data_IF_432980425036
#
_entry.id   IF_432980425036
#
_cell.length_a   1.000
_cell.length_b   1.000
_cell.length_c   1.000
_cell.angle_alpha   90.00
_cell.angle_beta   90.00
_cell.angle_gamma   90.00
#
_symmetry.space_group_name_H-M   'P 1'
#
loop_
_entity.id
_entity.type
_entity.pdbx_description
1 polymer ?
#
# COMPACT_ATOMS: atom_id res chain seq x y z
N UNK A 1 12.10 5.12 15.59
CA UNK A 1 12.36 4.81 14.52
C UNK A 1 10.76 3.95 13.90
N UNK A 2 10.49 4.47 12.80
CA UNK A 2 9.18 4.12 12.43
C UNK A 2 9.20 2.71 11.92
N UNK A 3 8.37 1.82 11.57
CA UNK A 3 7.73 0.66 10.91
C UNK A 3 7.68 1.10 9.76
N UNK A 4 8.13 0.37 8.36
CA UNK A 4 7.74 0.16 7.30
C UNK A 4 6.24 -0.86 7.17
N UNK A 5 5.53 -0.74 7.88
CA UNK A 5 3.78 -1.02 7.82
C UNK A 5 3.02 -0.04 7.30
N UNK A 6 1.68 -0.91 6.65
CA UNK A 6 0.89 0.13 5.80
C UNK A 6 0.47 1.04 6.10
N UNK A 7 0.29 1.15 7.57
CA UNK A 7 -0.63 2.05 8.15
C UNK A 7 0.27 3.75 8.63
N UNK A 8 1.78 3.18 8.27
CA UNK A 8 3.07 4.35 8.21
C UNK A 8 3.07 4.60 6.88
N UNK A 9 3.11 3.66 6.36
CA UNK A 9 3.41 3.96 4.61
C UNK A 9 1.73 4.91 4.18
N UNK A 10 0.66 4.27 4.70
CA UNK A 10 -0.38 5.53 4.58
C UNK A 10 -0.19 7.41 4.90
N UNK A 11 0.26 7.11 6.07
CA UNK A 11 0.16 8.39 6.71
C UNK A 11 1.50 9.01 5.91
N UNK A 12 2.93 8.45 5.44
CA UNK A 12 3.81 9.07 4.42
C UNK A 12 2.96 9.59 3.33
N UNK A 13 2.14 8.85 2.92
CA UNK A 13 1.51 9.55 1.04
C UNK A 13 0.45 10.94 1.25
N UNK A 14 -0.10 10.89 2.83
CA UNK A 14 -0.91 12.19 3.25
C UNK A 14 -2.37 12.29 2.59
N UNK A 15 -2.66 10.87 1.91
CA UNK A 15 -3.91 10.63 1.77
C UNK A 15 -4.32 9.42 2.34
N UNK A 16 -5.70 9.54 1.96
CA UNK A 16 -6.74 8.69 2.59
C UNK A 16 -6.61 7.29 2.36
N UNK A 17 -5.72 5.93 2.34
CA UNK A 17 -5.54 5.20 1.40
C UNK A 17 -6.14 4.19 2.59
N UNK A 18 -7.08 2.64 2.27
CA UNK A 18 -7.55 2.30 2.67
C UNK A 18 -7.59 1.17 2.01
N UNK A 19 -7.62 -0.45 2.67
CA UNK A 19 -7.73 -2.08 2.53
C UNK A 19 -9.50 -2.27 2.26
N UNK A 20 -10.33 -2.69 1.22
CA UNK A 20 -11.57 -3.03 1.39
C UNK A 20 -11.55 -4.31 0.93
N UNK A 21 -12.60 -5.20 1.35
CA UNK A 21 -12.67 -6.92 0.59
C UNK A 21 -14.08 -6.43 0.02
N UNK A 22 -13.79 -6.66 -1.45
CA UNK A 22 -14.71 -6.36 -2.09
C UNK A 22 -15.55 -7.76 -2.11
N UNK A 23 -16.84 -7.84 -2.59
CA UNK A 23 -18.01 -9.36 -2.57
C UNK A 23 -17.63 -10.34 -3.47
N UNK A 24 -16.63 -10.02 -4.48
CA UNK A 24 -15.99 -11.04 -5.25
C UNK A 24 -14.99 -11.67 -4.25
N UNK A 25 -14.27 -11.67 -3.62
CA UNK A 25 -13.90 -11.86 -2.72
C UNK A 25 -12.70 -11.75 -2.74
N UNK A 26 -12.49 -10.77 -3.09
CA UNK A 26 -10.45 -9.90 -3.10
C UNK A 26 -10.77 -9.02 -2.71
N UNK A 27 -8.96 -8.38 -2.36
CA UNK A 27 -8.88 -6.66 -1.63
C UNK A 27 -8.78 -5.67 -2.45
N UNK A 28 -9.09 -4.49 -2.17
CA UNK A 28 -8.65 -3.71 -2.80
C UNK A 28 -8.37 -2.68 -2.11
N UNK A 29 -7.11 -1.35 -3.30
CA UNK A 29 -7.00 -0.42 -2.41
C UNK A 29 -7.97 1.01 -2.75
N UNK A 30 -8.39 1.39 -1.79
CA UNK A 30 -9.61 2.46 -1.78
C UNK A 30 -8.64 3.66 -1.23
N UNK A 31 -8.86 4.39 -1.83
CA UNK A 31 -8.86 6.10 -1.81
C UNK A 31 -10.36 7.00 -1.93
N UNK A 32 -10.24 7.48 -0.66
CA UNK A 32 -10.84 8.53 -0.24
C UNK A 32 -12.91 7.79 -0.44
N UNK A 33 -12.75 6.44 -0.35
CA UNK A 33 -13.63 5.51 -0.87
C UNK A 33 -14.04 5.01 -2.30
N UNK A 34 -13.42 5.36 -3.03
CA UNK A 34 -12.76 4.72 -4.39
C UNK A 34 -12.04 3.98 -4.50
N UNK A 35 -12.21 2.91 -5.28
CA UNK A 35 -10.78 1.94 -5.80
C UNK A 35 -10.13 2.56 -6.81
N UNK A 36 -8.60 2.59 -6.56
CA UNK A 36 -7.99 2.55 -7.36
C UNK A 36 -7.04 1.51 -7.86
N UNK A 37 -6.81 0.34 -6.92
CA UNK A 37 -6.59 -0.91 -7.14
C UNK A 37 -7.35 -1.85 -7.13
N UNK A 38 -8.35 -2.69 -7.99
CA UNK A 38 -9.22 -3.42 -7.18
C UNK A 38 -8.56 -4.84 -8.06
N UNK A 39 -9.82 -5.64 -7.21
CA UNK A 39 -9.32 -7.54 -7.72
C UNK A 39 -8.79 -7.75 -9.48
N UNK A 40 -9.88 -7.17 -9.90
CA UNK A 40 -9.74 -7.60 -11.37
C UNK A 40 -7.72 -7.75 -12.02
N UNK A 41 -7.07 -6.35 -11.28
CA UNK A 41 -5.63 -5.97 -11.60
C UNK A 41 -4.78 -6.87 -11.43
N UNK A 42 -5.47 -7.49 -9.87
CA UNK A 42 -4.53 -8.09 -9.41
C UNK A 42 -4.79 -9.25 -8.40
N UNK A 43 -5.84 -10.20 -9.48
CA UNK A 43 -6.55 -11.06 -9.09
C UNK A 43 -5.90 -12.04 -7.85
N UNK A 44 -4.81 -13.04 -8.50
CA UNK A 44 -3.71 -13.93 -7.65
C UNK A 44 -3.23 -13.32 -6.14
N UNK A 45 -3.27 -11.75 -6.00
CA UNK A 45 -2.20 -11.77 -4.90
C UNK A 45 -3.82 -10.92 -4.09
N UNK A 46 -4.60 -11.02 -3.82
CA UNK A 46 -5.58 -10.20 -4.03
C UNK A 46 -6.88 -11.21 -2.67
N UNK A 47 -6.52 -12.24 -3.16
CA UNK A 47 -7.13 -13.14 -2.19
C UNK A 47 -6.59 -13.13 -0.78
N UNK A 48 -5.36 -12.90 -0.01
CA UNK A 48 -4.81 -13.06 1.01
C UNK A 48 -4.56 -11.72 1.47
N UNK A 49 -5.03 -11.16 2.52
CA UNK A 49 -4.70 -10.19 3.28
C UNK A 49 -3.42 -9.75 3.36
N UNK A 50 -2.60 -10.40 3.51
CA UNK A 50 -1.17 -10.38 4.04
C UNK A 50 -0.67 -9.77 3.06
N UNK A 51 -0.71 -10.72 1.84
CA UNK A 51 -0.20 -10.58 0.27
C UNK A 51 -1.00 -9.03 -0.56
N UNK A 52 -2.52 -9.33 -0.28
CA UNK A 52 -2.60 -8.07 -0.88
C UNK A 52 -2.12 -6.88 -0.16
N UNK A 53 -1.97 -6.54 1.51
CA UNK A 53 -1.45 -5.46 2.27
C UNK A 53 -0.09 -5.49 1.90
N UNK A 54 0.71 -6.47 1.53
CA UNK A 54 2.66 -6.40 1.00
C UNK A 54 1.86 -5.42 -0.68
N UNK A 55 1.42 -6.33 -1.25
CA UNK A 55 1.20 -5.89 -2.84
C UNK A 55 1.06 -4.11 -2.71
N UNK A 56 -0.05 -3.55 -2.04
CA UNK A 56 -0.66 -2.34 -1.83
C UNK A 56 0.40 -1.71 -1.24
N UNK A 57 0.98 -2.13 -0.60
CA UNK A 57 2.27 -0.80 0.66
C UNK A 57 3.38 -0.97 -0.53
N UNK A 58 3.48 -1.60 -1.40
CA UNK A 58 5.04 -2.01 -2.30
C UNK A 58 4.70 -0.45 -3.59
N UNK A 59 2.69 -0.93 -4.07
CA UNK A 59 2.39 0.22 -4.81
C UNK A 59 2.42 1.52 -4.11
N UNK A 60 1.96 1.66 -3.15
CA UNK A 60 2.25 3.00 -1.95
C UNK A 60 3.62 3.58 -1.76
N UNK A 61 4.73 2.87 -1.94
CA UNK A 61 5.64 3.01 -1.50
C UNK A 61 6.48 3.53 -2.68
N UNK A 62 6.07 3.29 -3.91
CA UNK A 62 7.04 3.27 -5.04
C UNK A 62 6.25 4.44 -6.05
N UNK A 63 5.32 4.70 -5.93
CA UNK A 63 3.78 5.69 -6.63
C UNK A 63 3.62 6.85 -5.70
N UNK A 64 3.43 6.44 -4.50
CA UNK A 64 2.28 7.67 -3.88
C UNK A 64 3.32 8.20 -2.59
N UNK A 65 4.15 7.43 -1.93
CA UNK A 65 5.25 8.01 -1.17
C UNK A 65 6.59 8.98 -1.63
N UNK A 66 5.96 10.55 -0.94
CA UNK A 66 7.24 11.27 -1.58
C UNK A 66 8.59 10.84 -1.24
N UNK A 67 9.79 10.96 -2.16
CA UNK A 67 11.08 10.67 -1.95
C UNK A 67 11.74 11.04 -1.00
N UNK A 68 11.25 12.49 -0.20
CA UNK A 68 11.29 12.65 0.73
C UNK A 68 11.61 12.19 1.98
N UNK A 69 10.62 11.25 2.15
CA UNK A 69 10.26 10.66 2.94
C UNK A 69 10.61 9.21 2.76
N UNK A 70 11.35 8.44 2.21
CA UNK A 70 11.59 7.15 1.98
C UNK A 70 12.91 7.16 1.55
N UNK A 71 13.73 5.87 1.78
CA UNK A 71 15.06 5.80 0.88
C UNK A 71 15.09 4.34 0.32
N UNK A 72 16.03 3.94 -0.39
CA UNK A 72 16.11 2.82 -1.12
C UNK A 72 17.28 2.14 -0.35
N UNK A 73 17.44 0.64 0.61
CA UNK A 73 17.61 -0.29 1.04
C UNK A 73 18.10 -1.47 0.13
N UNK A 74 18.77 -1.93 0.11
CA UNK A 74 18.94 -3.30 -0.78
C UNK A 74 18.26 -3.83 -1.33
N UNK A 75 17.52 -2.49 -2.44
CA UNK A 75 16.93 -2.81 -3.63
C UNK A 75 15.14 -2.68 -3.50
N UNK A 76 15.20 -2.24 -1.99
CA UNK A 76 13.52 -2.18 -1.42
C UNK A 76 13.70 -0.74 -0.56
N UNK A 77 12.41 -0.10 -1.09
CA UNK A 77 11.81 0.84 -0.76
C UNK A 77 11.61 1.08 0.75
N UNK A 78 12.24 1.82 1.60
CA UNK A 78 11.65 1.68 3.74
C UNK A 78 11.48 3.48 3.45
N UNK A 79 11.00 3.86 5.01
CA UNK A 79 10.25 4.47 4.92
C UNK A 79 11.72 5.00 5.53
N UNK A 80 11.84 7.05 5.46
CA UNK A 80 13.29 7.18 6.60
C UNK A 80 12.87 7.53 8.03
N UNK A 81 13.78 7.08 8.51
CA UNK A 81 13.83 7.27 9.99
C UNK A 81 13.70 8.94 10.40
N UNK A 82 13.39 9.54 11.14
CA UNK A 82 13.13 10.38 11.51
C UNK A 82 14.51 10.84 12.96
#
# INVERSE_FOLDING_TARGET
>A
MERTDFMNVVRATEKNYRINYSISGYYRLMLDGEPIIDDSACEDTNEDYETAEAFFMRYLMEYEVPESKKELRGGIWVLKEE
#
